data_IF_419041966742
#
_entry.id   IF_419041966742
#
_cell.length_a   1.000
_cell.length_b   1.000
_cell.length_c   1.000
_cell.angle_alpha   90.00
_cell.angle_beta   90.00
_cell.angle_gamma   90.00
#
_symmetry.space_group_name_H-M   'P 1'
#
loop_
_entity.id
_entity.type
_entity.pdbx_description
1 polymer ?
#
# COMPACT_ATOMS: atom_id res chain seq x y z
N UNK A 1 9.71 -11.62 -18.27
CA UNK A 1 8.15 -11.94 -18.86
C UNK A 1 7.83 -12.70 -19.55
N UNK A 2 7.81 -12.19 -20.96
CA UNK A 2 6.56 -12.78 -22.02
C UNK A 2 7.64 -14.34 -21.90
N UNK A 3 8.27 -14.48 -22.12
CA UNK A 3 8.97 -15.87 -22.09
C UNK A 3 8.44 -17.06 -20.54
N UNK A 4 8.36 -16.52 -19.75
CA UNK A 4 7.29 -17.25 -18.72
C UNK A 4 6.22 -17.04 -18.59
N UNK A 5 5.35 -16.33 -19.62
CA UNK A 5 3.91 -16.56 -20.04
C UNK A 5 3.68 -17.33 -20.83
N UNK A 6 5.26 -18.12 -21.60
CA UNK A 6 5.30 -18.83 -22.93
C UNK A 6 4.93 -18.96 -24.43
N UNK A 7 5.12 -18.05 -24.60
CA UNK A 7 4.95 -17.50 -25.91
C UNK A 7 6.47 -18.19 -26.50
N UNK A 8 5.84 -19.60 -27.07
CA UNK A 8 6.71 -20.43 -28.28
C UNK A 8 5.93 -21.83 -28.51
N UNK A 9 4.59 -21.80 -28.14
CA UNK A 9 3.88 -22.75 -29.31
C UNK A 9 2.45 -22.76 -29.92
N UNK A 10 2.08 -22.89 -30.65
CA UNK A 10 0.72 -21.98 -31.48
C UNK A 10 -0.91 -22.53 -31.05
N UNK A 11 -1.29 -23.67 -30.22
CA UNK A 11 -2.12 -23.89 -30.49
C UNK A 11 -3.14 -24.07 -28.68
N UNK A 12 -2.37 -24.34 -27.97
CA UNK A 12 -2.68 -24.46 -26.45
C UNK A 12 -2.23 -23.24 -25.41
N UNK A 13 -1.27 -21.76 -26.21
CA UNK A 13 -1.34 -20.93 -25.61
C UNK A 13 -1.96 -20.35 -25.25
N UNK A 14 -3.14 -19.52 -25.97
CA UNK A 14 -3.78 -18.59 -25.60
C UNK A 14 -4.57 -18.88 -24.05
N UNK A 15 -5.21 -20.16 -24.29
CA UNK A 15 -6.09 -20.76 -22.88
C UNK A 15 -5.00 -20.64 -21.04
N UNK A 16 -4.10 -21.30 -21.76
CA UNK A 16 -3.01 -21.15 -20.28
C UNK A 16 -2.85 -20.26 -19.90
N UNK A 17 -2.42 -18.89 -20.97
CA UNK A 17 -2.33 -17.41 -20.52
C UNK A 17 -3.08 -16.97 -19.85
N UNK A 18 -4.34 -16.95 -20.21
CA UNK A 18 -5.71 -16.93 -20.06
C UNK A 18 -6.36 -17.28 -18.55
N UNK A 19 -5.57 -18.56 -18.34
CA UNK A 19 -5.98 -18.99 -17.14
C UNK A 19 -4.67 -18.72 -15.88
N UNK A 20 -3.67 -18.85 -16.54
CA UNK A 20 -2.58 -17.85 -15.74
C UNK A 20 -3.24 -16.65 -15.20
N UNK A 21 -3.73 -15.79 -16.07
CA UNK A 21 -4.27 -14.33 -15.92
C UNK A 21 -5.41 -14.40 -14.76
N UNK A 22 -6.47 -15.31 -15.11
CA UNK A 22 -7.54 -15.46 -14.01
C UNK A 22 -6.88 -15.89 -13.22
N UNK A 23 -6.50 -16.58 -12.72
CA UNK A 23 -5.66 -17.60 -11.21
C UNK A 23 -5.28 -16.14 -10.90
N UNK A 24 -4.18 -15.42 -11.44
CA UNK A 24 -3.21 -14.58 -10.56
C UNK A 24 -3.75 -13.68 -10.44
N UNK A 25 -4.81 -12.60 -11.29
CA UNK A 25 -5.34 -11.36 -11.44
C UNK A 25 -7.05 -11.54 -10.56
N UNK A 26 -7.91 -12.45 -10.96
CA UNK A 26 -9.25 -12.59 -10.75
C UNK A 26 -8.65 -13.28 -9.35
N UNK A 27 -8.23 -14.43 -8.69
CA UNK A 27 -8.14 -14.26 -7.54
C UNK A 27 -7.91 -13.23 -6.50
N UNK A 28 -6.88 -12.30 -7.12
CA UNK A 28 -6.18 -11.39 -5.73
C UNK A 28 -7.48 -10.29 -6.42
N UNK A 29 -8.43 -10.08 -7.31
CA UNK A 29 -9.84 -9.07 -7.47
C UNK A 29 -10.78 -9.80 -6.42
N UNK A 30 -10.98 -10.89 -6.26
CA UNK A 30 -11.96 -11.73 -5.45
C UNK A 30 -11.96 -11.48 -4.12
N UNK A 31 -10.79 -11.84 -3.60
CA UNK A 31 -9.95 -11.91 -2.26
C UNK A 31 -10.00 -10.61 -1.94
N UNK A 32 -9.51 -9.48 -2.66
CA UNK A 32 -10.27 -8.17 -2.27
C UNK A 32 -11.38 -7.98 -2.28
N UNK A 33 -12.40 -7.88 -2.89
CA UNK A 33 -13.63 -8.55 -2.72
C UNK A 33 -14.24 -8.73 -1.32
N UNK A 34 -13.71 -9.94 -1.01
CA UNK A 34 -14.13 -10.61 0.12
C UNK A 34 -13.58 -9.65 1.36
N UNK A 35 -12.23 -9.18 1.21
CA UNK A 35 -11.48 -8.52 2.24
C UNK A 35 -11.98 -7.34 2.73
N UNK A 36 -12.41 -6.77 1.50
CA UNK A 36 -13.04 -5.57 1.82
C UNK A 36 -14.40 -5.24 2.65
N UNK A 37 -15.54 -6.79 2.09
CA UNK A 37 -16.41 -6.75 2.42
C UNK A 37 -16.81 -7.32 4.07
N UNK A 38 -15.78 -7.94 4.41
CA UNK A 38 -15.80 -8.48 5.38
C UNK A 38 -15.05 -7.48 6.76
N UNK A 39 -14.41 -6.73 6.16
CA UNK A 39 -13.24 -5.88 6.93
C UNK A 39 -13.59 -4.06 6.92
N UNK A 40 -14.06 -3.47 5.82
CA UNK A 40 -14.66 -2.51 6.00
C UNK A 40 -14.71 -1.76 7.39
N UNK A 41 -15.56 -2.69 8.12
CA UNK A 41 -16.27 -1.83 9.63
C UNK A 41 -15.20 -1.67 10.39
N UNK A 42 -14.39 -2.46 10.12
CA UNK A 42 -13.29 -2.34 11.28
C UNK A 42 -11.98 -1.74 11.15
N UNK A 43 -12.14 -1.14 9.98
CA UNK A 43 -10.82 -0.29 9.56
C UNK A 43 -10.74 1.45 10.40
N UNK A 44 -11.70 1.84 10.19
CA UNK A 44 -12.57 2.99 11.21
C UNK A 44 -11.62 3.32 12.71
N UNK A 45 -11.22 2.02 13.31
CA UNK A 45 -10.91 1.81 14.42
C UNK A 45 -9.17 2.07 14.77
N UNK A 46 -8.40 2.16 13.86
CA UNK A 46 -7.17 2.73 14.44
C UNK A 46 -6.66 2.90 12.10
N UNK A 47 -6.89 3.89 11.68
CA UNK A 47 -6.59 4.27 10.72
C UNK A 47 -5.06 4.17 10.33
N UNK A 48 -4.23 5.02 11.04
CA UNK A 48 -2.68 5.45 10.98
C UNK A 48 -2.18 3.95 10.58
N UNK A 49 -2.68 2.83 11.93
CA UNK A 49 -1.76 1.76 12.12
C UNK A 49 -2.18 1.13 10.64
N UNK A 50 -3.46 0.72 10.15
CA UNK A 50 -4.22 -0.11 9.14
C UNK A 50 -3.29 0.47 7.78
N UNK A 51 -3.27 1.88 7.86
CA UNK A 51 -2.82 2.32 6.86
C UNK A 51 -0.88 2.17 6.27
N UNK A 52 0.18 2.16 7.04
CA UNK A 52 0.90 1.63 7.96
C UNK A 52 1.42 0.00 7.34
N UNK A 53 0.53 -0.81 8.36
CA UNK A 53 0.69 -2.09 7.69
C UNK A 53 1.01 -2.38 6.68
N UNK A 54 -0.49 -2.09 6.23
CA UNK A 54 -0.80 -2.05 4.42
C UNK A 54 0.01 -2.09 3.41
N UNK A 55 0.54 -0.66 3.96
CA UNK A 55 2.14 0.07 3.10
C UNK A 55 2.98 -0.86 3.19
N UNK A 56 3.42 -1.66 4.06
CA UNK A 56 4.50 -2.70 4.59
C UNK A 56 4.41 -3.71 3.93
N UNK A 57 2.81 -4.43 3.71
CA UNK A 57 2.61 -5.19 3.19
C UNK A 57 2.66 -5.35 1.73
N UNK A 58 1.87 -4.29 1.40
CA UNK A 58 1.97 -3.90 -0.12
C UNK A 58 3.77 -4.28 -0.82
N UNK A 59 4.53 -3.04 -0.19
CA UNK A 59 5.99 -3.63 -0.11
C UNK A 59 6.45 -4.62 -0.53
N UNK A 60 6.29 -5.59 0.70
CA UNK A 60 6.78 -6.73 1.20
C UNK A 60 6.20 -7.93 -0.18
N UNK A 61 5.22 -7.31 -0.73
CA UNK A 61 4.83 -8.21 -1.99
C UNK A 61 5.30 -8.04 -3.26
N UNK A 62 5.28 -6.33 -3.63
CA UNK A 62 6.19 -6.03 -4.57
C UNK A 62 7.55 -6.73 -4.71
N UNK A 63 8.62 -7.18 -3.46
CA UNK A 63 9.60 -7.53 -2.82
C UNK A 63 9.52 -9.56 -3.79
N UNK A 64 8.34 -10.01 -3.16
CA UNK A 64 8.14 -11.25 -3.15
C UNK A 64 7.77 -11.67 -4.63
N UNK A 65 7.07 -10.14 -5.39
CA UNK A 65 7.07 -10.26 -7.04
C UNK A 65 8.25 -10.30 -7.92
N UNK A 66 9.27 -9.28 -6.84
CA UNK A 66 10.73 -9.03 -7.66
C UNK A 66 11.41 -10.28 -7.91
N UNK A 67 11.42 -11.52 -7.01
CA UNK A 67 11.87 -12.19 -6.43
C UNK A 67 11.20 -13.63 -7.49
N UNK A 68 10.18 -13.44 -8.17
CA UNK A 68 9.79 -14.84 -8.74
C UNK A 68 10.37 -15.32 -10.49
N UNK A 69 11.30 -14.25 -10.45
CA UNK A 69 12.15 -14.92 -12.01
C UNK A 69 13.50 -15.54 -11.36
N UNK A 70 13.67 -15.74 -10.10
CA UNK A 70 14.58 -16.44 -9.30
C UNK A 70 14.45 -18.38 -9.53
N UNK A 71 12.86 -18.14 -9.08
CA UNK A 71 12.12 -19.66 -8.49
C UNK A 71 10.98 -19.75 -9.81
N UNK A 72 11.46 -20.12 -11.21
CA UNK A 72 10.43 -20.11 -12.35
C UNK A 72 9.89 -21.18 -12.05
N UNK A 73 9.95 -22.14 -11.11
CA UNK A 73 9.04 -23.83 -10.73
C UNK A 73 8.05 -23.11 -10.02
N UNK A 74 7.99 -22.09 -9.20
CA UNK A 74 6.80 -21.55 -8.24
C UNK A 74 6.16 -20.22 -9.18
N UNK A 75 6.72 -19.94 -10.23
CA UNK A 75 6.02 -18.49 -10.47
C UNK A 75 4.59 -18.44 -10.31
N UNK A 76 4.20 -19.37 -10.79
CA UNK A 76 2.27 -18.90 -10.20
C UNK A 76 2.12 -19.06 -9.09
N UNK A 77 2.32 -19.81 -8.33
CA UNK A 77 1.97 -19.46 -6.65
C UNK A 77 2.49 -17.95 -6.28
N UNK A 78 3.77 -17.92 -6.32
CA UNK A 78 4.07 -16.70 -5.52
C UNK A 78 3.62 -15.47 -5.91
N UNK A 79 3.37 -15.63 -7.67
CA UNK A 79 2.94 -14.00 -8.14
C UNK A 79 1.75 -13.99 -7.77
N UNK A 80 1.11 -15.16 -7.59
CA UNK A 80 -0.91 -14.98 -7.24
C UNK A 80 -0.91 -14.84 -5.73
N UNK A 81 0.03 -15.05 -4.14
CA UNK A 81 0.26 -15.29 -3.38
C UNK A 81 0.52 -12.96 -2.88
N UNK A 82 1.48 -12.86 -4.38
CA UNK A 82 2.17 -11.61 -4.36
C UNK A 82 1.27 -10.22 -4.40
N UNK A 83 0.24 -10.65 -5.69
CA UNK A 83 -0.67 -10.14 -6.16
C UNK A 83 -2.25 -9.88 -5.23
N UNK A 84 -2.34 -11.21 -4.41
CA UNK A 84 -3.76 -11.16 -3.49
C UNK A 84 -3.20 -9.87 -2.39
N UNK A 85 -2.01 -10.06 -1.94
CA UNK A 85 -1.71 -9.31 -0.95
C UNK A 85 -1.09 -7.56 -1.41
N UNK A 86 -0.77 -7.60 -2.45
CA UNK A 86 -1.21 -6.15 -2.94
C UNK A 86 -3.12 -5.92 -3.47
N UNK A 87 -3.26 -6.36 -3.82
CA UNK A 87 -4.92 -6.24 -3.93
C UNK A 87 -5.32 -6.19 -2.75
N UNK A 88 -5.32 -6.43 -1.74
CA UNK A 88 -5.76 -6.76 -0.29
C UNK A 88 -5.12 -4.96 0.32
N UNK A 89 -4.34 -4.89 0.20
CA UNK A 89 -3.43 -3.14 0.64
C UNK A 89 -3.81 -2.37 0.07
N UNK A 90 -4.15 -2.53 -1.30
CA UNK A 90 -4.57 -1.45 -2.22
C UNK A 90 -6.03 -1.32 -1.74
N UNK A 91 -7.24 -2.21 -1.44
CA UNK A 91 -8.17 -1.88 -0.75
C UNK A 91 -8.13 -0.82 0.43
N UNK A 92 -7.21 -1.54 1.04
CA UNK A 92 -7.11 -0.49 2.64
C UNK A 92 -6.46 0.56 2.07
N UNK A 93 -5.48 1.01 1.59
CA UNK A 93 -5.51 2.22 0.81
C UNK A 93 -6.05 2.87 0.26
N UNK A 94 -6.91 2.77 -0.34
CA UNK A 94 -8.40 3.69 -0.51
C UNK A 94 -9.56 3.77 0.10
N UNK A 95 -9.58 2.83 1.29
CA UNK A 95 -10.44 2.84 1.90
C UNK A 95 -9.64 3.87 3.53
N UNK A 96 -8.73 4.02 3.56
CA UNK A 96 -7.84 5.21 4.41
C UNK A 96 -7.31 6.52 3.78
N UNK A 97 -7.27 6.45 2.35
CA UNK A 97 -7.22 8.07 1.76
C UNK A 97 -8.41 8.52 1.62
N UNK A 98 -9.37 8.34 1.63
CA UNK A 98 -10.61 8.92 1.88
C UNK A 98 -10.59 9.67 3.01
N UNK A 99 -10.65 8.94 4.29
CA UNK A 99 -10.48 9.82 5.53
C UNK A 99 -9.04 10.82 5.81
N UNK A 100 -7.69 10.52 5.20
CA UNK A 100 -6.74 11.09 5.18
C UNK A 100 -7.32 12.40 4.18
N UNK A 101 -7.75 12.15 3.01
CA UNK A 101 -8.11 13.59 2.10
C UNK A 101 -9.33 14.35 3.14
N UNK A 102 -9.75 13.93 3.73
CA UNK A 102 -11.14 14.81 4.57
C UNK A 102 -10.46 15.57 5.63
N UNK A 103 -9.22 14.92 6.47
CA UNK A 103 -8.66 15.58 7.13
C UNK A 103 -7.85 16.88 6.73
N UNK A 104 -7.77 16.85 5.38
CA UNK A 104 -7.36 18.26 5.19
C UNK A 104 -8.17 19.30 3.88
N UNK A 105 -9.41 18.58 3.99
CA UNK A 105 -10.47 19.49 3.67
C UNK A 105 -11.08 20.31 4.69
N UNK A 106 -10.88 21.93 4.50
CA UNK A 106 -11.58 23.06 5.12
C UNK A 106 -12.82 23.66 4.86
N UNK A 107 -13.14 23.47 3.81
CA UNK A 107 -14.29 23.93 3.24
C UNK A 107 -15.15 22.66 1.75
N UNK A 108 -15.53 21.57 2.68
CA UNK A 108 -16.20 20.60 2.03
C UNK A 108 -15.45 20.51 0.76
N UNK A 109 -14.47 20.78 0.41
CA UNK A 109 -13.34 20.79 -0.96
C UNK A 109 -12.83 19.06 -0.91
N UNK A 110 -13.76 18.21 -0.40
CA UNK A 110 -13.12 16.57 -0.65
C UNK A 110 -12.68 16.63 -1.94
N UNK A 111 -13.53 16.94 -3.08
CA UNK A 111 -12.89 16.22 -4.38
C UNK A 111 -12.30 16.89 -4.75
N UNK A 112 -11.57 18.09 -4.60
CA UNK A 112 -10.18 19.15 -5.02
C UNK A 112 -9.50 18.48 -4.33
N UNK A 113 -9.53 17.98 -2.99
CA UNK A 113 -8.35 17.87 -2.29
C UNK A 113 -7.87 16.39 -3.25
N UNK A 114 -8.93 15.64 -3.68
CA UNK A 114 -8.70 13.95 -3.48
C UNK A 114 -8.19 14.51 -4.94
N UNK A 115 -8.57 14.91 -5.93
CA UNK A 115 -8.14 15.41 -7.65
C UNK A 115 -6.93 15.87 -7.38
N UNK A 116 -5.89 16.82 -6.55
CA UNK A 116 -5.14 17.30 -6.83
C UNK A 116 -4.23 16.06 -5.79
N UNK A 117 -4.26 15.33 -5.52
CA UNK A 117 -3.42 14.31 -4.33
C UNK A 117 -3.40 13.37 -5.89
N UNK A 118 -4.25 12.91 -6.43
CA UNK A 118 -4.52 11.77 -8.10
C UNK A 118 -3.59 12.34 -8.68
N UNK A 119 -3.46 13.57 -8.81
CA UNK A 119 -2.20 14.33 -10.28
C UNK A 119 -0.99 14.45 -9.74
N UNK A 120 -0.79 14.65 -8.22
CA UNK A 120 0.55 14.53 -7.84
C UNK A 120 1.07 13.16 -8.11
N UNK A 121 0.07 12.22 -7.56
CA UNK A 121 0.74 10.42 -8.03
C UNK A 121 0.52 10.25 -9.51
N UNK A 122 0.21 10.78 -10.34
CA UNK A 122 -0.05 10.32 -11.76
C UNK A 122 1.88 11.10 -12.14
N UNK A 123 1.67 12.20 -11.70
CA UNK A 123 2.98 13.22 -12.25
C UNK A 123 4.24 12.43 -11.68
N UNK A 124 4.14 12.21 -10.39
CA UNK A 124 5.74 11.03 -10.62
C UNK A 124 5.48 9.80 -10.29
N UNK A 125 4.36 9.06 -10.83
CA UNK A 125 4.57 7.66 -11.21
C UNK A 125 4.81 8.11 -12.70
N UNK A 126 4.65 9.06 -13.36
CA UNK A 126 5.16 9.41 -15.09
C UNK A 126 6.90 9.88 -15.11
N UNK A 127 7.53 10.57 -13.83
CA UNK A 127 8.91 10.62 -13.54
C UNK A 127 9.19 9.67 -13.52
N UNK A 128 8.70 8.60 -12.26
CA UNK A 128 9.66 7.11 -12.18
C UNK A 128 9.20 6.68 -13.17
N UNK A 129 8.79 6.21 -14.61
CA UNK A 129 8.58 5.70 -15.25
C UNK A 129 9.45 6.20 -16.35
N UNK A 130 9.80 7.13 -16.75
CA UNK A 130 10.52 7.88 -17.83
C UNK A 130 12.02 7.73 -16.89
N UNK A 131 12.57 7.87 -15.40
CA UNK A 131 13.73 7.49 -14.94
C UNK A 131 13.83 6.19 -15.05
N UNK A 132 13.04 5.49 -14.50
CA UNK A 132 13.55 3.85 -15.21
C UNK A 132 13.73 2.96 -16.50
N UNK A 133 12.67 3.88 -17.18
CA UNK A 133 12.97 3.47 -18.86
C UNK A 133 14.54 4.17 -19.23
N UNK A 134 14.72 5.26 -18.48
CA UNK A 134 16.33 5.58 -19.30
C UNK A 134 17.70 4.83 -18.70
N UNK A 135 17.11 4.72 -17.23
CA UNK A 135 18.17 3.90 -17.03
C UNK A 135 18.02 2.39 -17.16
N UNK A 136 17.07 1.88 -17.90
CA UNK A 136 17.02 0.33 -18.63
C UNK A 136 17.34 0.65 -20.17
N UNK A 137 17.51 1.83 -20.26
CA UNK A 137 18.17 1.97 -22.16
C UNK A 137 19.81 1.93 -21.87
N UNK A 138 20.22 3.04 -20.83
CA UNK A 138 21.43 3.21 -20.32
C UNK A 138 22.37 2.28 -20.05
N UNK A 139 21.27 1.12 -19.15
CA UNK A 139 22.16 -0.23 -19.18
C UNK A 139 21.72 -1.25 -19.88
N UNK A 140 21.49 -1.55 -20.69
CA UNK A 140 20.93 -2.14 -22.03
C UNK A 140 22.19 -3.56 -22.53
N UNK A 141 23.71 -2.44 -22.23
CA UNK A 141 24.46 -3.25 -22.80
C UNK A 141 25.16 -4.11 -21.89
N UNK A 142 24.58 -3.84 -20.85
CA UNK A 142 25.36 -4.63 -19.05
C UNK A 142 24.11 -5.34 -18.52
N UNK A 143 23.35 -6.66 -18.90
CA UNK A 143 22.68 -7.46 -18.42
C UNK A 143 22.83 -7.81 -16.80
N UNK A 144 23.84 -7.92 -16.17
CA UNK A 144 24.40 -8.10 -15.22
C UNK A 144 24.38 -6.97 -14.15
N UNK A 145 24.77 -5.47 -14.72
CA UNK A 145 24.57 -4.36 -14.16
C UNK A 145 22.99 -4.07 -13.89
N UNK A 146 22.11 -4.18 -14.86
CA UNK A 146 20.84 -4.03 -15.03
C UNK A 146 19.89 -5.28 -13.48
N UNK A 147 20.55 -6.68 -14.19
CA UNK A 147 19.61 -6.97 -12.50
C UNK A 147 20.38 -6.37 -11.44
N UNK A 148 21.57 -6.14 -11.22
CA UNK A 148 21.49 -6.13 -10.00
C UNK A 148 21.03 -4.46 -9.36
N UNK A 149 21.16 -3.66 -10.55
CA UNK A 149 20.68 -2.22 -10.10
C UNK A 149 19.29 -2.24 -9.81
N UNK A 150 18.80 -3.35 -10.15
CA UNK A 150 16.86 -3.86 -9.60
C UNK A 150 16.78 -3.95 -8.36
N UNK A 151 18.04 -5.00 -8.00
CA UNK A 151 18.19 -5.79 -6.63
C UNK A 151 18.04 -4.88 -5.39
N UNK A 152 19.12 -3.65 -5.90
CA UNK A 152 19.65 -2.73 -5.22
C UNK A 152 18.88 -1.49 -5.07
N UNK A 153 18.14 -1.20 -5.91
CA UNK A 153 17.48 0.39 -5.90
C UNK A 153 15.94 -0.20 -5.19
N UNK A 154 15.60 -1.14 -5.05
CA UNK A 154 13.94 -1.56 -5.14
C UNK A 154 13.99 -1.52 -3.28
N UNK A 155 15.10 -2.25 -3.23
CA UNK A 155 15.05 -2.10 -1.23
C UNK A 155 14.66 -0.68 -0.39
N UNK A 156 16.01 -0.02 -1.56
CA UNK A 156 16.46 1.59 -1.33
C UNK A 156 15.03 2.40 -1.21
N UNK A 157 14.63 2.51 -2.57
CA UNK A 157 13.15 3.39 -2.80
C UNK A 157 12.10 2.43 -1.93
N UNK A 158 12.01 1.41 -1.56
CA UNK A 158 11.00 0.49 -0.80
C UNK A 158 11.05 1.30 0.92
N UNK A 159 11.91 1.30 1.07
CA UNK A 159 12.97 1.96 2.76
C UNK A 159 12.29 3.89 2.78
N UNK A 160 12.44 4.33 1.36
CA UNK A 160 12.00 5.66 1.40
C UNK A 160 10.70 5.92 1.80
N UNK A 161 10.18 5.43 0.60
CA UNK A 161 9.17 5.16 0.76
C UNK A 161 7.98 5.10 1.92
N UNK A 162 8.04 4.04 2.55
CA UNK A 162 7.44 3.26 3.69
C UNK A 162 8.52 4.75 4.65
N UNK A 163 9.50 5.27 5.12
CA UNK A 163 9.65 6.46 5.87
C UNK A 163 9.11 7.39 5.39
N UNK A 164 9.06 8.37 4.26
CA UNK A 164 7.98 9.12 3.46
C UNK A 164 6.61 8.52 3.98
N UNK A 165 5.63 7.63 3.81
CA UNK A 165 4.39 7.44 4.79
C UNK A 165 4.13 7.84 5.93
N UNK A 166 5.81 6.81 7.08
CA UNK A 166 5.55 7.55 8.35
C UNK A 166 5.74 8.43 8.76
N UNK A 167 6.35 9.20 7.54
CA UNK A 167 6.26 10.79 8.39
C UNK A 167 5.11 11.11 8.04
N UNK A 168 4.53 11.01 6.76
CA UNK A 168 3.27 11.40 6.24
C UNK A 168 1.98 11.41 7.43
N UNK A 169 2.17 9.90 7.75
CA UNK A 169 1.01 9.57 8.76
C UNK A 169 1.35 10.26 10.37
N UNK A 170 2.53 10.52 10.66
CA UNK A 170 2.43 11.27 11.57
C UNK A 170 2.32 13.03 11.70
N UNK A 171 2.00 13.52 10.64
CA UNK A 171 1.75 15.13 10.82
C UNK A 171 0.39 15.19 10.45
N UNK A 172 -0.15 13.96 10.36
CA UNK A 172 -1.76 13.63 9.53
C UNK A 172 -2.68 13.60 11.01
N UNK A 173 -3.37 14.80 11.36
CA UNK A 173 -4.31 15.20 12.57
C UNK A 173 -5.28 14.67 11.70
N UNK A 174 -5.92 13.61 11.74
CA UNK A 174 -7.51 13.21 11.81
C UNK A 174 -8.48 13.82 12.56
N UNK A 175 -9.28 14.07 11.74
CA UNK A 175 -10.56 14.99 12.55
C UNK A 175 -11.64 14.40 12.98
N UNK A 176 -11.45 12.63 12.96
CA UNK A 176 -12.55 12.05 12.93
C UNK A 176 -12.09 11.31 14.92
N UNK A 177 -13.41 11.17 15.55
CA UNK A 177 -13.44 10.75 16.53
C UNK A 177 -13.52 9.22 16.39
N UNK A 178 -12.14 8.71 16.60
CA UNK A 178 -12.28 7.12 16.46
C UNK A 178 -12.31 6.88 18.49
N UNK A 179 -12.45 5.28 18.36
CA UNK A 179 -12.56 5.15 19.87
C UNK A 179 -11.79 5.10 20.44
N UNK A 180 -10.03 4.99 20.37
CA UNK A 180 -9.12 5.25 21.23
C UNK A 180 -9.15 6.24 21.49
N UNK A 181 -9.44 7.07 20.46
CA UNK A 181 -9.16 8.93 20.80
C UNK A 181 -10.14 9.33 21.45
N UNK A 182 -11.85 9.06 21.98
CA UNK A 182 -12.42 9.20 22.32
C UNK A 182 -12.18 8.62 23.80
N UNK A 183 -11.59 7.79 24.03
CA UNK A 183 -11.18 6.59 25.07
C UNK A 183 -9.85 8.19 25.84
N UNK A 184 -9.08 8.45 25.17
CA UNK A 184 -8.47 9.25 25.18
C UNK A 184 -8.38 10.12 25.90
N UNK A 185 -9.75 11.18 24.90
CA UNK A 185 -10.08 12.57 25.61
C UNK A 185 -10.89 12.54 27.05
N UNK A 186 -12.03 11.39 27.06
CA UNK A 186 -12.54 11.23 28.12
C UNK A 186 -11.80 10.86 29.06
N UNK A 187 -10.78 10.17 29.15
CA UNK A 187 -9.65 10.17 29.86
C UNK A 187 -9.01 11.29 31.07
N UNK A 188 -8.63 11.80 29.61
CA UNK A 188 -7.59 13.56 29.58
C UNK A 188 -8.69 14.39 30.46
N UNK A 189 -10.12 14.45 29.89
CA UNK A 189 -10.76 15.00 30.66
C UNK A 189 -11.22 14.93 32.32
N UNK A 190 -11.17 13.52 32.28
CA UNK A 190 -11.86 12.86 33.81
C UNK A 190 -10.85 13.48 34.89
N UNK A 191 -9.21 13.18 34.65
CA UNK A 191 -8.19 13.36 34.98
C UNK A 191 -7.79 14.91 35.44
N UNK A 192 -7.97 15.63 34.04
CA UNK A 192 -7.42 16.67 34.29
C UNK A 192 -8.26 18.45 34.00
N UNK A 193 -9.51 17.88 33.41
CA UNK A 193 -10.52 19.17 33.19
C UNK A 193 -10.48 19.64 32.56
N UNK A 194 -9.67 19.21 31.34
CA UNK A 194 -9.27 19.68 29.85
C UNK A 194 -9.90 19.17 29.11
N UNK A 195 -10.25 19.55 27.44
CA UNK A 195 -10.57 19.00 26.45
C UNK A 195 -9.10 18.99 25.63
N UNK A 196 -8.65 17.75 25.15
CA UNK A 196 -7.07 18.00 24.52
C UNK A 196 -7.42 18.31 22.87
N UNK A 197 -6.44 18.78 22.27
CA UNK A 197 -6.74 19.31 21.09
C UNK A 197 -5.95 18.25 20.23
N UNK A 198 -7.06 17.74 18.84
CA UNK A 198 -6.53 16.79 18.07
C UNK A 198 -4.79 16.62 17.93
N UNK A 199 -3.81 17.54 18.15
CA UNK A 199 -2.43 17.37 18.15
C UNK A 199 -2.07 16.42 19.16
N UNK A 200 -2.72 16.79 19.98
CA UNK A 200 -2.03 16.44 21.87
C UNK A 200 -2.54 15.17 21.53
N UNK A 201 -3.89 14.41 21.30
CA UNK A 201 -4.26 13.37 21.03
C UNK A 201 -3.34 12.34 20.27
N UNK A 202 -3.45 12.67 19.06
CA UNK A 202 -2.22 12.19 17.44
C UNK A 202 -0.67 11.60 18.49
N UNK A 203 -0.56 12.81 18.98
CA UNK A 203 0.69 12.36 19.61
C UNK A 203 1.03 11.13 20.78
N UNK A 204 -0.30 10.62 21.31
CA UNK A 204 -0.63 9.61 22.17
C UNK A 204 -0.85 8.35 20.98
N UNK A 205 -1.54 8.19 19.92
CA UNK A 205 -1.77 7.37 18.96
C UNK A 205 -0.14 6.83 18.55
N UNK A 206 -0.31 5.87 19.08
CA UNK A 206 1.13 4.97 18.64
C UNK A 206 0.78 4.46 16.97
N UNK A 207 1.69 4.71 15.83
CA UNK A 207 1.61 4.65 14.51
C UNK A 207 2.76 3.02 14.29
N UNK A 208 3.07 2.42 15.72
CA UNK A 208 3.59 1.17 15.06
C UNK A 208 3.00 0.00 14.90
N UNK A 209 3.61 -1.11 14.83
CA UNK A 209 3.27 -2.09 14.40
C UNK A 209 3.07 -3.63 15.78
N UNK A 210 3.11 -2.70 16.69
CA UNK A 210 2.82 -3.70 18.20
C UNK A 210 1.25 -3.49 18.29
N UNK A 211 1.19 -4.75 18.00
CA UNK A 211 -0.71 -5.19 18.51
C UNK A 211 -0.95 -4.76 20.17
N UNK A 212 -0.42 -4.02 20.66
CA UNK A 212 -1.49 -3.52 21.94
C UNK A 212 -2.83 -4.29 21.86
N UNK A 213 -3.26 -5.61 22.39
CA UNK A 213 -4.45 -6.03 22.61
C UNK A 213 -4.65 -4.87 24.10
N UNK A 214 -5.64 -4.06 23.46
CA UNK A 214 -6.51 -3.52 24.38
C UNK A 214 -6.97 -4.70 25.42
N UNK A 215 -6.63 -4.91 26.44
CA UNK A 215 -7.37 -5.56 27.64
C UNK A 215 -8.63 -4.55 27.70
N UNK A 216 -9.45 -5.26 27.55
CA UNK A 216 -10.90 -4.67 27.88
C UNK A 216 -11.12 -4.39 29.70
#
# INVERSE_FOLDING_TARGET
>A
MLRAIGIGNSHSLPLAAALNWVLKDGLGRLCRCIYTASLASSFDTNLKRVRFCTSVLFSLSIGVELLTPVFPQYFLILASIANIAKQISLACYLATSTAVHRSFAVADNLGEVSAKGQIQTVCFDNLGLTLAATLNILSANNPRLQAGLIFVMYPVFSVLDLFGIYQGLKHVHLQTLTKDRLKIIISTWIQQGFVPSPEEVSKQEGIGLSWSRGNF
#
